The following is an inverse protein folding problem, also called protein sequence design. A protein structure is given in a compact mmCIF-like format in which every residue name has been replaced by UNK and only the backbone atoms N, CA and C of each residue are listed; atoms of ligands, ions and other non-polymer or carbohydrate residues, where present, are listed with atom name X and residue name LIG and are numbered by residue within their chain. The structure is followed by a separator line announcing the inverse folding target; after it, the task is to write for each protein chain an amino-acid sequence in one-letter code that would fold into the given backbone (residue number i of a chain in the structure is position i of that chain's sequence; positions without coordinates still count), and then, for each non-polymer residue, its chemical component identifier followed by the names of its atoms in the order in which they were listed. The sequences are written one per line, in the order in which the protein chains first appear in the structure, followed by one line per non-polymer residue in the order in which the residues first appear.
data_IF_095939710754
#
_entry.id   IF_095939710754
#
_cell.length_a   1.000
_cell.length_b   1.000
_cell.length_c   1.000
_cell.angle_alpha   90.00
_cell.angle_beta   90.00
_cell.angle_gamma   90.00
#
_symmetry.space_group_name_H-M   'P 1'
#
loop_
_entity.id
_entity.type
_entity.pdbx_description
1 polymer ?
#
# COMPACT_ATOMS: atom_id res chain seq x y z
N UNK A 1 0.36 -63.43 74.86
CA UNK A 1 0.56 -63.37 73.75
C UNK A 1 -0.20 -63.16 72.30
N UNK A 2 -0.88 -63.46 72.45
CA UNK A 2 -1.49 -63.13 71.03
C UNK A 2 -2.28 -61.91 71.16
N UNK A 3 -1.93 -61.17 71.59
CA UNK A 3 -2.51 -60.08 72.09
C UNK A 3 -1.20 -59.05 71.29
N UNK A 4 -0.26 -59.19 71.89
CA UNK A 4 0.74 -58.45 71.19
C UNK A 4 1.29 -59.30 69.56
N UNK A 5 0.94 -59.95 69.01
CA UNK A 5 1.52 -60.19 67.88
C UNK A 5 0.27 -59.50 67.27
N UNK A 6 -0.92 -59.17 67.53
CA UNK A 6 -1.96 -58.62 66.99
C UNK A 6 -1.18 -57.22 66.77
N UNK A 7 -0.47 -56.42 67.63
CA UNK A 7 -0.14 -55.24 67.62
C UNK A 7 0.43 -55.39 66.53
N UNK A 8 1.76 -55.70 66.53
CA UNK A 8 2.96 -56.08 65.67
C UNK A 8 2.62 -55.87 64.26
N UNK A 9 1.51 -56.64 64.09
CA UNK A 9 0.93 -57.20 62.52
C UNK A 9 0.26 -55.49 62.25
N UNK A 10 -0.72 -55.09 63.41
CA UNK A 10 -1.45 -53.67 63.18
C UNK A 10 -0.14 -52.52 62.59
N UNK A 11 0.63 -52.56 63.59
CA UNK A 11 2.16 -51.58 62.96
C UNK A 11 2.47 -51.67 61.70
N UNK A 12 2.57 -53.07 61.42
CA UNK A 12 3.49 -53.62 60.28
C UNK A 12 2.67 -53.11 59.02
N UNK A 13 0.96 -53.59 59.09
CA UNK A 13 0.20 -52.71 58.03
C UNK A 13 0.33 -51.29 57.40
N UNK A 14 0.28 -50.21 59.16
CA UNK A 14 0.21 -48.94 58.92
C UNK A 14 1.74 -49.11 58.11
N UNK A 15 2.62 -49.15 58.73
CA UNK A 15 4.19 -49.22 57.95
C UNK A 15 4.01 -49.31 56.26
N UNK A 16 3.62 -50.71 55.97
CA UNK A 16 3.35 -50.86 54.62
C UNK A 16 2.60 -50.13 54.19
N UNK A 17 1.29 -49.26 54.29
CA UNK A 17 0.01 -48.50 53.81
C UNK A 17 1.19 -46.67 53.83
N UNK A 18 2.00 -46.61 54.72
CA UNK A 18 2.52 -45.32 54.80
C UNK A 18 3.48 -45.06 53.68
N UNK A 19 4.75 -46.38 53.88
CA UNK A 19 5.55 -46.31 52.56
C UNK A 19 4.93 -46.25 51.27
N UNK A 20 4.09 -47.41 50.75
CA UNK A 20 3.10 -46.99 49.66
C UNK A 20 2.93 -46.22 49.22
N UNK A 21 2.14 -45.35 50.10
CA UNK A 21 1.17 -44.00 49.93
C UNK A 21 3.07 -43.10 49.30
N UNK A 22 3.96 -42.99 50.22
CA UNK A 22 4.95 -42.19 50.11
C UNK A 22 5.81 -42.33 48.60
N UNK A 23 5.94 -43.82 48.51
CA UNK A 23 6.81 -44.44 47.15
C UNK A 23 5.35 -43.87 46.05
N UNK A 24 4.38 -44.15 45.89
CA UNK A 24 3.27 -43.51 45.28
C UNK A 24 3.24 -42.23 45.34
N UNK A 25 3.47 -41.41 46.11
CA UNK A 25 3.28 -39.70 46.25
C UNK A 25 4.48 -38.92 45.33
N UNK A 26 5.65 -39.73 45.28
CA UNK A 26 6.97 -39.55 44.85
C UNK A 26 7.30 -40.03 43.67
N UNK A 27 6.80 -41.03 43.04
CA UNK A 27 6.93 -41.52 41.90
C UNK A 27 5.99 -40.71 40.61
N UNK A 28 4.47 -40.29 41.26
CA UNK A 28 3.71 -39.78 40.48
C UNK A 28 4.21 -37.67 40.55
N UNK A 29 4.93 -37.38 41.64
CA UNK A 29 5.49 -35.72 41.90
C UNK A 29 6.47 -36.39 40.78
N UNK A 30 7.58 -36.89 40.49
CA UNK A 30 8.56 -37.24 39.77
C UNK A 30 8.07 -37.21 38.10
N UNK A 31 7.11 -38.24 37.79
CA UNK A 31 6.23 -38.37 36.54
C UNK A 31 5.29 -36.70 36.10
N UNK A 32 5.00 -35.87 36.82
CA UNK A 32 3.62 -35.00 36.63
C UNK A 32 4.43 -33.64 37.18
N UNK A 33 5.36 -33.62 37.74
CA UNK A 33 5.99 -32.44 38.19
C UNK A 33 7.34 -31.75 36.70
N UNK A 34 7.42 -32.40 35.77
CA UNK A 34 8.02 -31.62 34.29
C UNK A 34 6.69 -31.80 33.34
N UNK A 35 5.97 -30.31 33.66
CA UNK A 35 5.35 -30.36 32.16
C UNK A 35 6.54 -30.00 31.35
N UNK A 36 6.34 -30.27 30.17
CA UNK A 36 7.31 -29.93 28.88
C UNK A 36 7.56 -28.56 29.13
N UNK A 37 8.53 -27.70 28.01
CA UNK A 37 8.22 -26.44 28.42
C UNK A 37 7.11 -25.93 26.86
N UNK A 38 6.68 -25.15 27.04
CA UNK A 38 5.61 -24.50 25.90
C UNK A 38 6.37 -24.65 24.59
N UNK A 39 5.78 -24.92 23.48
CA UNK A 39 5.97 -24.75 22.58
C UNK A 39 6.26 -23.26 21.76
N UNK A 40 7.11 -22.61 21.70
CA UNK A 40 6.90 -21.84 20.90
C UNK A 40 7.61 -21.14 19.30
N UNK A 41 6.87 -20.53 18.74
CA UNK A 41 7.21 -20.07 17.34
C UNK A 41 8.36 -19.06 17.20
N UNK A 42 9.18 -18.85 16.31
CA UNK A 42 10.05 -18.19 16.59
C UNK A 42 10.10 -17.88 15.03
N UNK A 43 11.04 -17.01 14.67
CA UNK A 43 10.93 -16.32 13.17
C UNK A 43 12.53 -15.52 13.20
N UNK A 44 12.65 -15.62 12.32
CA UNK A 44 14.11 -14.77 12.03
C UNK A 44 14.35 -13.40 11.31
N UNK A 45 15.08 -12.47 12.33
CA UNK A 45 15.32 -10.83 12.17
C UNK A 45 15.72 -11.40 10.84
N UNK A 46 15.08 -10.46 9.88
CA UNK A 46 15.59 -10.00 8.63
C UNK A 46 15.72 -8.57 8.43
N UNK A 47 16.75 -8.17 7.67
CA UNK A 47 16.91 -7.04 7.39
C UNK A 47 15.52 -6.53 6.09
N UNK A 48 14.10 -5.26 6.39
CA UNK A 48 13.70 -5.08 5.44
C UNK A 48 13.11 -3.88 5.12
N UNK A 49 12.99 -3.41 3.90
CA UNK A 49 12.53 -2.11 3.69
C UNK A 49 11.78 -1.61 3.90
N UNK A 50 11.44 -0.34 5.35
CA UNK A 50 10.26 0.16 5.69
C UNK A 50 9.49 2.08 5.41
N UNK A 51 9.03 2.24 4.85
CA UNK A 51 8.01 3.20 4.52
C UNK A 51 7.14 4.01 5.03
N UNK A 52 7.06 5.05 6.10
CA UNK A 52 5.66 5.65 6.00
C UNK A 52 4.90 5.93 4.39
N UNK A 53 3.42 6.14 4.97
CA UNK A 53 2.92 6.05 3.56
C UNK A 53 1.47 7.11 3.60
N UNK A 54 1.74 8.09 2.95
CA UNK A 54 0.34 9.13 2.60
C UNK A 54 -0.43 8.26 1.29
N UNK A 55 -1.78 8.11 1.64
CA UNK A 55 -2.86 7.54 0.94
C UNK A 55 -3.53 9.18 0.04
N UNK A 56 -3.96 9.21 -0.92
CA UNK A 56 -4.55 10.42 -1.50
C UNK A 56 -5.84 9.62 -2.85
N UNK A 57 -5.96 10.49 -3.12
CA UNK A 57 -7.08 10.48 -4.69
C UNK A 57 -6.50 11.71 -5.75
N UNK A 58 -6.61 11.53 -6.65
CA UNK A 58 -6.09 12.29 -8.23
C UNK A 58 -7.42 11.95 -9.32
N UNK A 59 -7.20 12.75 -9.90
CA UNK A 59 -7.97 12.05 -11.41
C UNK A 59 -6.89 12.16 -12.55
N UNK A 60 -6.53 11.26 -13.16
CA UNK A 60 -5.72 11.31 -14.65
C UNK A 60 -6.36 12.67 -15.34
N UNK A 61 -5.18 13.07 -15.81
CA UNK A 61 -4.89 13.90 -17.02
C UNK A 61 -3.84 13.63 -17.99
N UNK A 62 -4.19 13.90 -19.25
CA UNK A 62 -3.53 13.56 -20.33
C UNK A 62 -2.28 14.83 -20.33
N UNK A 63 -1.33 13.83 -20.65
CA UNK A 63 -0.12 14.82 -20.88
C UNK A 63 -0.08 15.91 -22.08
N UNK A 64 -0.83 16.16 -23.05
CA UNK A 64 -0.57 17.11 -23.63
C UNK A 64 -2.26 16.53 -24.09
N UNK A 65 -2.88 17.74 -24.36
CA UNK A 65 -4.39 18.04 -25.01
C UNK A 65 -4.38 19.79 -25.90
N UNK A 66 -5.07 19.41 -26.65
CA UNK A 66 -4.88 20.21 -28.09
C UNK A 66 -6.74 20.32 -28.83
N UNK A 67 -7.28 21.25 -28.37
CA UNK A 67 -8.68 21.61 -28.51
C UNK A 67 -8.96 22.37 -29.85
N UNK A 68 -10.26 21.55 -30.72
CA UNK A 68 -10.22 22.44 -31.94
C UNK A 68 -11.71 22.56 -31.77
N UNK A 69 -12.31 23.47 -31.94
CA UNK A 69 -13.92 23.98 -32.12
C UNK A 69 -14.22 24.04 -33.57
N UNK A 70 -14.95 23.72 -34.34
CA UNK A 70 -15.18 23.59 -35.49
C UNK A 70 -16.68 23.49 -35.90
N UNK A 71 -17.15 23.91 -36.35
CA UNK A 71 -18.46 24.11 -37.14
C UNK A 71 -18.90 23.16 -37.79
N UNK A 72 -20.33 22.43 -37.28
CA UNK A 72 -20.61 20.69 -38.21
C UNK A 72 -20.48 21.08 -39.79
N UNK A 73 -21.02 22.27 -40.33
CA UNK A 73 -21.15 22.21 -41.79
C UNK A 73 -20.01 22.89 -42.54
N UNK A 74 -18.85 22.62 -41.97
CA UNK A 74 -17.48 22.78 -42.28
C UNK A 74 -16.77 20.62 -42.83
N UNK A 75 -17.64 19.98 -41.94
CA UNK A 75 -16.82 19.06 -41.66
C UNK A 75 -17.07 18.10 -43.45
N UNK A 76 -16.07 17.70 -44.27
CA UNK A 76 -16.21 17.31 -45.72
C UNK A 76 -15.98 15.47 -44.89
N UNK A 77 -15.45 15.17 -44.58
CA UNK A 77 -15.11 13.55 -44.26
C UNK A 77 -15.73 13.29 -42.45
N UNK A 78 -16.31 12.22 -42.48
CA UNK A 78 -16.58 11.69 -41.00
C UNK A 78 -15.09 11.87 -39.94
N UNK A 79 -15.70 12.30 -38.88
CA UNK A 79 -14.48 12.09 -38.03
C UNK A 79 -14.48 10.72 -37.07
N UNK A 80 -13.55 9.98 -37.03
CA UNK A 80 -13.29 8.94 -36.22
C UNK A 80 -12.86 9.51 -35.32
N UNK A 81 -13.81 9.04 -33.92
CA UNK A 81 -13.69 9.15 -32.71
C UNK A 81 -12.41 7.73 -31.64
N UNK A 82 -11.62 7.65 -30.75
CA UNK A 82 -11.15 6.82 -30.16
C UNK A 82 -10.04 6.48 -30.91
N UNK A 83 -9.67 7.07 -32.28
CA UNK A 83 -8.87 6.32 -32.97
C UNK A 83 -7.59 7.13 -32.54
N UNK A 84 -6.91 6.31 -32.80
CA UNK A 84 -4.75 6.89 -32.20
C UNK A 84 -4.35 7.11 -33.36
N UNK A 85 -4.14 8.70 -33.21
CA UNK A 85 -3.26 8.93 -34.73
C UNK A 85 -1.60 9.36 -34.35
N UNK A 86 -0.91 9.66 -35.41
CA UNK A 86 0.25 9.71 -35.33
C UNK A 86 0.73 11.37 -35.53
N UNK A 87 1.20 12.04 -34.95
CA UNK A 87 1.84 13.27 -35.82
C UNK A 87 1.91 13.24 -37.15
N UNK A 88 0.63 14.15 -37.51
CA UNK A 88 0.97 14.35 -39.17
C UNK A 88 -0.27 13.67 -39.57
N UNK A 89 -0.59 12.83 -38.98
CA UNK A 89 -2.18 11.95 -39.59
C UNK A 89 -3.27 13.12 -39.54
N UNK A 90 -3.89 12.66 -40.49
CA UNK A 90 -5.31 13.52 -40.69
C UNK A 90 -6.24 13.34 -39.54
N UNK A 91 -7.06 14.32 -39.54
CA UNK A 91 -8.00 14.02 -38.26
C UNK A 91 -9.33 13.72 -39.46
N UNK A 92 -9.32 15.15 -40.01
CA UNK A 92 -10.92 14.98 -40.47
C UNK A 92 -10.17 16.24 -41.99
N UNK A 93 -10.81 16.12 -42.91
CA UNK A 93 -11.17 17.53 -43.90
C UNK A 93 -12.00 18.03 -43.60
N UNK A 94 -11.91 19.28 -43.90
CA UNK A 94 -13.25 20.46 -43.98
C UNK A 94 -12.81 20.87 -44.78
N UNK A 95 -14.26 22.03 -45.27
CA UNK A 95 -14.31 22.34 -47.12
C UNK A 95 -12.84 23.40 -47.18
N UNK A 96 -12.72 24.08 -46.00
CA UNK A 96 -11.45 25.22 -46.39
C UNK A 96 -9.56 24.78 -45.90
N UNK A 97 -9.53 23.54 -44.69
CA UNK A 97 -8.88 23.20 -44.36
C UNK A 97 -8.76 21.58 -44.17
N UNK A 98 -7.73 21.12 -43.92
CA UNK A 98 -7.06 19.44 -43.31
C UNK A 98 -6.85 19.94 -42.39
N UNK A 99 -7.38 18.98 -41.07
CA UNK A 99 -7.29 19.17 -39.97
C UNK A 99 -6.22 18.07 -39.50
N UNK A 100 -5.14 18.22 -38.73
CA UNK A 100 -3.98 17.31 -38.66
C UNK A 100 -3.65 16.99 -37.57
N UNK A 101 -2.94 15.53 -37.22
CA UNK A 101 -2.69 15.55 -35.63
C UNK A 101 -1.24 16.43 -35.18
N UNK A 102 -1.22 17.43 -34.65
CA UNK A 102 0.44 18.29 -33.58
C UNK A 102 0.71 17.00 -33.14
N UNK A 103 0.31 16.33 -32.62
CA UNK A 103 1.50 14.93 -31.62
C UNK A 103 0.52 13.54 -31.89
N UNK A 104 1.07 12.48 -31.45
CA UNK A 104 0.98 11.55 -31.34
C UNK A 104 -0.07 11.07 -30.27
N UNK A 105 -1.75 11.41 -30.39
CA UNK A 105 -2.64 11.14 -29.58
C UNK A 105 -3.92 10.41 -30.03
N UNK A 106 -5.07 10.64 -28.97
CA UNK A 106 -6.43 10.11 -29.68
C UNK A 106 -7.31 11.30 -29.85
N UNK A 107 -7.92 10.69 -30.28
CA UNK A 107 -9.40 11.88 -31.30
C UNK A 107 -10.38 11.26 -29.92
N UNK A 108 -10.74 12.66 -29.65
CA UNK A 108 -11.82 12.47 -28.67
C UNK A 108 -12.92 13.53 -28.76
N UNK A 109 -14.24 13.45 -28.59
CA UNK A 109 -15.58 14.07 -28.71
C UNK A 109 -15.57 14.85 -27.29
N UNK A 110 -15.93 15.99 -26.81
CA UNK A 110 -16.52 16.98 -26.17
C UNK A 110 -17.52 17.55 -26.47
N UNK A 111 -18.07 17.77 -25.21
CA UNK A 111 -19.29 19.05 -24.99
C UNK A 111 -18.55 19.84 -24.51
N UNK A 112 -17.70 20.21 -23.74
CA UNK A 112 -16.91 21.76 -23.41
C UNK A 112 -15.74 20.99 -22.98
N UNK A 113 -14.57 22.38 -22.89
CA UNK A 113 -13.47 21.77 -22.52
C UNK A 113 -13.54 23.23 -21.81
N UNK A 114 -12.77 23.52 -21.06
CA UNK A 114 -12.21 24.54 -19.54
C UNK A 114 -14.01 25.56 -20.02
N UNK A 115 -13.63 26.49 -21.07
CA UNK A 115 -14.23 27.84 -20.46
C UNK A 115 -14.87 27.49 -22.41
N UNK A 116 -14.57 26.85 -22.99
CA UNK A 116 -15.05 26.65 -24.86
C UNK A 116 -16.30 25.67 -24.62
N UNK A 117 -17.39 26.33 -24.68
CA UNK A 117 -18.65 25.29 -24.68
C UNK A 117 -18.97 24.95 -26.08
N UNK A 118 -19.72 23.93 -26.39
CA UNK A 118 -20.03 23.57 -27.94
C UNK A 118 -21.68 24.08 -28.02
N UNK A 119 -22.02 24.72 -29.14
CA UNK A 119 -23.07 24.77 -29.77
C UNK A 119 -23.72 23.72 -30.13
N UNK A 120 -25.01 23.75 -30.55
CA UNK A 120 -25.66 22.73 -31.18
C UNK A 120 -25.10 23.07 -32.95
N UNK A 121 -24.72 24.07 -33.52
CA UNK A 121 -23.86 24.27 -35.00
C UNK A 121 -22.58 23.45 -34.97
N UNK A 122 -22.15 23.61 -33.83
CA UNK A 122 -20.36 23.51 -33.46
C UNK A 122 -19.97 21.63 -32.80
N UNK A 123 -18.60 21.74 -32.77
CA UNK A 123 -18.25 20.43 -32.72
C UNK A 123 -16.88 20.62 -32.08
N UNK A 124 -16.85 20.03 -30.68
CA UNK A 124 -15.33 20.11 -30.00
C UNK A 124 -14.56 18.46 -30.05
N UNK A 125 -13.45 18.91 -30.56
CA UNK A 125 -12.48 17.75 -30.73
C UNK A 125 -11.50 17.74 -29.80
N UNK A 126 -11.11 17.31 -29.16
CA UNK A 126 -9.52 17.47 -28.55
C UNK A 126 -8.87 15.59 -29.14
N UNK A 127 -7.63 16.14 -29.56
CA UNK A 127 -6.27 15.03 -29.64
C UNK A 127 -5.79 15.16 -28.00
N UNK A 128 -5.50 14.10 -27.46
CA UNK A 128 -4.84 14.02 -26.58
C UNK A 128 -3.64 12.94 -26.36
N UNK A 129 -2.75 12.91 -25.76
CA UNK A 129 -1.56 12.46 -25.74
C UNK A 129 -1.77 11.87 -24.40
N UNK A 130 -2.11 10.44 -24.60
CA UNK A 130 -2.20 9.31 -22.88
C UNK A 130 -0.97 8.25 -22.88
N UNK A 131 0.07 8.86 -23.70
CA UNK A 131 1.19 7.91 -23.23
C UNK A 131 1.65 8.26 -22.01
N UNK A 132 1.66 9.25 -21.49
CA UNK A 132 2.22 9.87 -20.19
C UNK A 132 0.83 10.18 -19.15
N UNK A 133 0.31 10.18 -18.00
CA UNK A 133 -0.78 10.53 -17.52
C UNK A 133 0.64 11.09 -16.30
N UNK A 134 -0.42 12.12 -16.05
CA UNK A 134 -0.16 13.22 -14.72
C UNK A 134 -1.60 13.07 -13.81
N UNK A 135 -1.15 13.38 -12.65
CA UNK A 135 -2.36 13.31 -11.30
C UNK A 135 -1.91 13.95 -10.46
N UNK A 136 -2.81 15.53 -10.57
CA UNK A 136 -2.91 16.18 -9.58
C UNK A 136 -3.85 15.91 -8.21
N UNK A 137 -3.08 16.41 -7.20
CA UNK A 137 -3.51 15.61 -5.94
C UNK A 137 -3.08 16.81 -4.63
N UNK A 138 -4.24 16.78 -3.97
CA UNK A 138 -3.45 17.91 -2.65
C UNK A 138 -2.98 16.95 -1.53
N UNK A 139 -2.06 16.80 -0.77
CA UNK A 139 -1.61 16.32 0.04
C UNK A 139 -1.63 17.36 1.55
N UNK A 140 -2.03 16.68 2.37
CA UNK A 140 -2.51 17.47 3.95
C UNK A 140 -0.85 18.05 4.46
N UNK A 141 -0.79 18.97 4.81
CA UNK A 141 0.30 20.46 5.28
C UNK A 141 1.38 19.50 5.92
N UNK A 142 0.63 18.33 6.96
CA UNK A 142 1.33 17.37 7.62
C UNK A 142 2.53 16.62 6.84
N UNK A 143 1.61 16.31 5.70
CA UNK A 143 3.34 15.42 5.22
C UNK A 143 4.23 16.39 4.41
N UNK A 144 4.01 17.77 4.23
CA UNK A 144 4.35 18.51 3.17
C UNK A 144 6.09 18.37 2.91
N UNK A 145 6.69 18.56 3.96
CA UNK A 145 7.74 18.72 4.13
C UNK A 145 8.38 17.20 4.19
N UNK A 146 8.02 15.97 3.86
CA UNK A 146 8.46 14.55 3.42
C UNK A 146 8.51 14.30 1.94
N UNK A 147 7.12 15.40 1.30
CA UNK A 147 7.29 15.18 0.04
C UNK A 147 8.24 16.08 -1.00
N UNK A 148 8.76 15.47 -1.69
CA UNK A 148 9.88 15.61 -2.51
C UNK A 148 9.88 15.09 -3.69
N UNK A 149 10.20 15.78 -5.49
CA UNK A 149 10.46 15.87 -6.23
C UNK A 149 11.31 14.06 -6.39
N UNK A 150 10.89 13.26 -7.31
CA UNK A 150 11.07 11.94 -7.42
C UNK A 150 11.16 11.09 -6.51
N UNK A 151 9.74 11.20 -5.36
CA UNK A 151 9.68 9.77 -4.89
C UNK A 151 8.90 9.41 -5.41
N UNK A 152 9.09 7.91 -5.10
CA UNK A 152 8.07 6.94 -5.71
C UNK A 152 6.64 6.86 -5.19
N UNK A 153 5.80 6.52 -6.26
CA UNK A 153 4.29 6.56 -6.38
C UNK A 153 3.94 5.23 -6.35
N UNK A 154 2.79 4.46 -5.58
CA UNK A 154 2.22 4.02 -6.09
C UNK A 154 0.95 4.01 -6.75
N UNK A 155 0.30 3.89 -7.62
CA UNK A 155 -1.21 4.13 -8.02
C UNK A 155 -1.74 2.77 -8.66
N UNK A 156 -3.05 2.75 -7.98
CA UNK A 156 -3.95 1.64 -8.60
C UNK A 156 -5.43 2.52 -9.19
N UNK A 157 -5.45 2.19 -9.87
CA UNK A 157 -6.57 2.54 -11.06
C UNK A 157 -8.30 1.65 -10.51
N UNK A 158 -9.02 2.65 -10.42
CA UNK A 158 -10.12 1.93 -9.91
C UNK A 158 -10.80 1.05 -11.01
N UNK A 159 -10.93 0.95 -12.20
CA UNK A 159 -11.30 -0.15 -13.35
C UNK A 159 -10.22 -1.34 -13.32
N UNK A 160 -9.07 -1.53 -12.23
CA UNK A 160 -8.25 -2.47 -12.51
C UNK A 160 -7.40 -2.31 -11.01
N UNK A 161 -8.56 -2.81 -10.09
CA UNK A 161 -7.37 -3.07 -8.63
C UNK A 161 -6.47 -3.66 -8.77
N UNK A 162 -6.21 -5.30 -9.15
CA UNK A 162 -5.35 -6.05 -9.39
C UNK A 162 -3.71 -5.62 -9.50
N UNK A 163 -3.67 -4.06 -10.10
CA UNK A 163 -2.74 -3.60 -11.33
C UNK A 163 -2.01 -2.76 -10.21
N UNK A 164 -0.93 -2.96 -9.59
CA UNK A 164 -0.67 -1.10 -9.04
C UNK A 164 0.54 -0.87 -9.80
N UNK A 165 0.39 0.38 -10.55
CA UNK A 165 1.43 1.21 -11.21
C UNK A 165 2.43 1.81 -10.51
N UNK A 166 3.29 2.25 -11.03
CA UNK A 166 4.31 3.00 -10.16
C UNK A 166 4.81 4.05 -10.98
N UNK A 167 4.54 5.36 -10.29
CA UNK A 167 4.81 6.88 -10.63
C UNK A 167 5.92 7.57 -9.61
N UNK A 168 6.05 8.53 -10.19
CA UNK A 168 6.87 9.60 -9.67
C UNK A 168 6.46 10.80 -9.24
N UNK A 169 6.63 11.55 -7.98
CA UNK A 169 6.51 13.18 -7.68
C UNK A 169 7.30 14.18 -9.20
N UNK A 170 6.47 14.33 -10.08
CA UNK A 170 7.17 15.20 -10.80
C UNK A 170 7.76 16.51 -10.47
N UNK A 171 6.53 17.51 -9.69
CA UNK A 171 6.35 18.66 -9.11
C UNK A 171 5.79 19.17 -8.05
N UNK A 172 5.69 19.81 -7.29
CA UNK A 172 4.77 20.28 -5.83
C UNK A 172 4.85 21.95 -6.23
N UNK A 173 3.78 22.61 -5.93
CA UNK A 173 3.68 23.80 -5.61
C UNK A 173 4.69 24.83 -5.03
N UNK A 174 5.78 24.40 -3.81
CA UNK A 174 6.31 24.70 -3.58
C UNK A 174 5.74 26.13 -2.16
N UNK A 175 4.57 25.80 -2.30
CA UNK A 175 3.74 26.65 -0.72
C UNK A 175 2.91 25.67 -0.41
N UNK A 176 2.16 25.83 0.50
CA UNK A 176 1.10 25.57 1.39
C UNK A 176 -0.05 26.07 0.81
N UNK A 177 -1.34 25.62 0.24
CA UNK A 177 -2.49 26.25 0.26
C UNK A 177 -3.00 26.56 1.54
N UNK A 178 -3.66 27.95 1.91
CA UNK A 178 -4.21 28.14 3.60
C UNK A 178 -5.72 27.75 3.28
N UNK A 179 -6.36 27.43 2.51
CA UNK A 179 -7.94 27.32 2.91
C UNK A 179 -7.95 26.07 2.58
N UNK A 180 -6.82 25.18 2.16
CA UNK A 180 -7.03 23.80 1.49
C UNK A 180 -6.09 23.19 2.70
N UNK A 181 -5.64 23.71 3.54
CA UNK A 181 -3.96 23.40 4.51
C UNK A 181 -3.27 22.18 3.91
N UNK A 182 -2.96 22.23 2.23
CA UNK A 182 -2.41 21.00 1.42
C UNK A 182 -1.25 21.73 0.25
N UNK A 183 -0.34 20.74 0.13
CA UNK A 183 0.78 21.08 -0.67
C UNK A 183 -0.18 20.43 -2.26
N UNK A 184 -0.53 21.27 -2.89
CA UNK A 184 -0.43 20.63 -4.28
C UNK A 184 0.65 20.22 -5.03
N UNK A 185 0.55 18.88 -5.73
CA UNK A 185 1.81 17.99 -5.65
C UNK A 185 1.15 17.15 -6.82
N UNK A 186 2.28 17.25 -7.79
CA UNK A 186 1.60 16.56 -9.93
C UNK A 186 2.74 15.05 -9.34
N UNK A 187 1.77 14.29 -9.88
CA UNK A 187 2.65 12.30 -10.30
C UNK A 187 2.75 12.66 -11.60
N UNK A 188 3.48 12.11 -12.08
CA UNK A 188 3.73 11.32 -13.48
C UNK A 188 4.11 9.92 -13.70
N UNK A 189 3.09 9.51 -14.29
CA UNK A 189 3.25 8.14 -14.68
C UNK A 189 3.58 7.47 -15.94
N UNK A 190 3.89 6.37 -16.35
CA UNK A 190 3.93 6.00 -18.09
C UNK A 190 2.40 5.00 -18.37
N UNK A 191 2.07 5.37 -19.41
CA UNK A 191 0.49 4.45 -19.34
C UNK A 191 1.36 3.61 -20.24
N UNK A 192 2.21 3.17 -20.86
CA UNK A 192 2.44 2.58 -22.12
C UNK A 192 1.96 1.42 -22.89
N UNK A 193 0.81 0.72 -21.86
CA UNK A 193 -0.42 0.30 -22.41
C UNK A 193 -2.12 1.27 -22.73
N UNK A 194 -1.78 2.40 -22.26
CA UNK A 194 -3.12 2.79 -22.15
C UNK A 194 -4.15 2.02 -21.66
N UNK A 195 -4.12 1.87 -20.66
CA UNK A 195 -4.72 1.16 -19.55
C UNK A 195 -5.54 2.66 -18.60
N UNK A 196 -5.07 3.30 -18.85
CA UNK A 196 -5.13 4.35 -17.54
C UNK A 196 -6.03 5.66 -18.84
N UNK A 197 -7.65 6.14 -18.89
CA UNK A 197 -8.10 6.51 -19.38
C UNK A 197 -7.72 8.00 -18.44
N UNK A 198 -7.78 9.28 -19.43
CA UNK A 198 -8.26 10.29 -18.84
C UNK A 198 -9.30 10.27 -18.22
N UNK A 199 -9.03 11.44 -16.72
CA UNK A 199 -10.85 11.18 -16.27
C UNK A 199 -10.97 10.30 -15.13
N UNK A 200 -9.73 9.19 -15.04
CA UNK A 200 -10.01 8.01 -13.85
C UNK A 200 -9.79 8.93 -12.59
N UNK A 201 -10.52 8.00 -11.95
CA UNK A 201 -10.18 8.32 -10.31
C UNK A 201 -8.96 7.22 -10.31
N UNK A 202 -7.93 7.98 -9.66
CA UNK A 202 -6.49 7.13 -9.39
C UNK A 202 -6.26 7.12 -7.57
N UNK A 203 -6.60 5.59 -6.91
CA UNK A 203 -5.67 6.10 -5.58
C UNK A 203 -4.55 5.89 -5.73
N UNK A 204 -3.49 6.92 -4.74
CA UNK A 204 -2.31 7.63 -4.81
C UNK A 204 -1.87 7.21 -3.51
N UNK A 205 -0.77 6.21 -3.36
CA UNK A 205 -0.23 5.97 -2.44
C UNK A 205 1.65 6.15 -2.70
N UNK A 206 2.07 7.44 -1.86
CA UNK A 206 3.00 8.06 -1.90
C UNK A 206 3.66 7.25 -0.44
N UNK A 207 5.32 6.40 -0.67
CA UNK A 207 6.17 5.90 0.42
C UNK A 207 7.02 7.52 0.84
N UNK A 208 7.51 7.76 1.96
CA UNK A 208 8.60 8.43 2.40
C UNK A 208 9.28 7.73 3.09
N UNK A 209 9.99 8.62 3.76
CA UNK A 209 11.44 8.32 5.07
C UNK A 209 11.35 6.63 5.39
N UNK A 210 12.06 6.48 3.94
CA UNK A 210 12.25 5.18 3.45
C UNK A 210 13.75 4.78 4.41
N UNK A 211 13.66 3.65 5.52
CA UNK A 211 14.76 2.88 5.95
C UNK A 211 14.90 1.60 5.77
N UNK A 212 16.25 1.16 5.31
CA UNK A 212 16.24 -0.67 5.87
C UNK A 212 16.65 -0.50 7.39
N UNK A 213 15.84 -1.42 7.77
CA UNK A 213 15.98 -1.50 9.42
C UNK A 213 15.87 -3.26 9.79
N UNK A 214 15.92 -4.25 10.97
CA UNK A 214 15.64 -5.09 11.26
C UNK A 214 14.26 -5.18 12.04
N UNK A 215 13.45 -5.90 10.70
CA UNK A 215 11.88 -6.38 11.03
C UNK A 215 11.42 -7.87 11.69
N UNK A 216 10.86 -7.52 12.28
CA UNK A 216 9.95 -8.62 12.94
C UNK A 216 8.50 -8.26 12.76
N UNK A 217 7.90 -9.72 13.30
CA UNK A 217 6.00 -9.72 12.93
C UNK A 217 6.21 -9.11 14.38
N UNK A 218 4.91 -8.19 13.95
CA UNK A 218 3.83 -7.59 15.43
C UNK A 218 3.80 -8.15 16.55
N UNK A 219 3.27 -9.37 16.24
CA UNK A 219 3.24 -10.60 17.06
C UNK A 219 4.63 -10.68 18.05
N UNK A 220 6.08 -10.87 17.55
CA UNK A 220 6.89 -11.15 18.47
C UNK A 220 6.87 -9.70 19.69
N UNK A 221 6.04 -8.57 19.64
CA UNK A 221 6.64 -7.50 20.63
C UNK A 221 5.33 -8.31 22.10
N UNK A 222 6.17 -7.50 22.66
CA UNK A 222 5.31 -7.61 24.44
C UNK A 222 5.50 -6.07 24.90
N UNK A 223 4.41 -5.59 25.21
CA UNK A 223 4.47 -4.44 25.97
C UNK A 223 3.93 -4.63 27.72
N UNK A 224 4.76 -3.76 28.26
CA UNK A 224 5.22 -3.65 29.76
C UNK A 224 5.28 -2.63 30.09
N UNK A 225 3.93 -1.62 30.43
CA UNK A 225 4.24 -0.12 30.99
C UNK A 225 4.26 0.30 29.74
N UNK A 226 5.46 1.33 29.44
CA UNK A 226 6.26 2.15 28.57
C UNK A 226 7.10 1.36 28.30
N UNK A 227 7.39 0.03 28.20
CA UNK A 227 8.71 -0.12 27.32
C UNK A 227 8.14 -1.51 26.54
N UNK A 228 8.57 -2.07 25.65
CA UNK A 228 8.43 -2.67 24.73
C UNK A 228 9.54 -3.85 24.53
N UNK A 229 9.36 -4.92 24.54
CA UNK A 229 10.33 -6.57 24.81
C UNK A 229 10.31 -7.24 23.92
N UNK A 230 10.90 -7.99 23.35
CA UNK A 230 11.30 -9.14 22.56
C UNK A 230 12.01 -10.41 23.09
N UNK A 231 11.59 -11.61 23.02
CA UNK A 231 11.99 -12.74 23.74
C UNK A 231 12.86 -13.26 22.51
N UNK A 232 14.40 -13.39 22.87
CA UNK A 232 15.54 -13.84 21.62
C UNK A 232 15.96 -15.39 22.31
N UNK A 233 15.54 -16.05 21.20
CA UNK A 233 15.84 -17.51 21.12
C UNK A 233 17.34 -18.29 21.19
N UNK A 234 18.01 -18.20 21.84
CA UNK A 234 19.57 -18.98 21.66
C UNK A 234 19.81 -19.63 21.15
N UNK A 235 20.88 -20.35 20.62
CA UNK A 235 20.76 -21.43 20.45
C UNK A 235 20.78 -22.91 20.67
N UNK A 236 21.13 -22.51 22.24
CA UNK A 236 20.54 -23.96 23.39
C UNK A 236 18.91 -23.30 23.75
N UNK A 237 18.96 -22.95 22.96
CA UNK A 237 16.59 -22.78 23.44
C UNK A 237 16.33 -22.42 24.29
N UNK A 238 17.32 -21.45 24.79
CA UNK A 238 17.26 -20.40 25.95
C UNK A 238 16.66 -18.81 25.42
N UNK A 239 15.19 -18.48 26.50
CA UNK A 239 14.81 -17.39 26.25
C UNK A 239 15.39 -16.33 26.41
N UNK A 240 15.73 -15.09 26.15
CA UNK A 240 16.09 -14.13 26.77
C UNK A 240 15.75 -13.08 26.53
N UNK A 241 14.89 -12.19 27.65
CA UNK A 241 14.03 -11.15 27.42
C UNK A 241 14.50 -9.43 27.49
N UNK A 242 14.69 -9.27 26.17
CA UNK A 242 15.22 -8.16 24.91
C UNK A 242 14.72 -6.33 25.12
N UNK A 243 14.70 -5.69 25.79
CA UNK A 243 14.21 -4.40 25.64
C UNK A 243 14.54 -3.51 24.69
N UNK A 244 13.52 -3.05 23.66
CA UNK A 244 13.54 -2.62 22.30
C UNK A 244 13.01 -1.67 21.66
N UNK A 245 13.44 -0.49 20.89
CA UNK A 245 12.57 0.96 20.79
C UNK A 245 12.09 0.38 19.46
N UNK A 246 10.33 0.38 19.28
CA UNK A 246 10.08 0.37 17.74
C UNK A 246 10.29 1.54 16.94
N UNK A 247 10.58 1.18 15.84
CA UNK A 247 10.23 1.71 14.44
C UNK A 247 9.13 2.39 13.88
N UNK A 248 9.00 2.11 12.82
CA UNK A 248 8.54 2.40 11.59
C UNK A 248 7.20 1.13 11.62
N UNK A 249 6.25 0.77 11.71
CA UNK A 249 5.99 -0.01 11.37
C UNK A 249 4.93 0.42 10.14
N UNK A 250 4.64 -0.81 9.27
CA UNK A 250 4.70 -1.62 7.97
C UNK A 250 3.45 -2.27 7.64
#
# INVERSE_FOLDING_TARGET
TKIGTAILVFFLIITIVIVGRTMIGNHFKKKFSKRPPPGIIVTEVKAKDFSQKVSTYGTAIPFRTKSYKIEKYEIVDPIEFNKRLKKGDLITKLKTRSLIAAFDGIVTKRDFSNDIKVSESSLLIQLEDTSIIYVDVDIPELYASFIKENLNVDVKFSGNNDKIYTGIIDSTSGRIDIEKRSLATRIKLQNDNFDILPGSLLEITIKYNEKNSLGIPDTSLMMEGDKTYVYKVSEKNITNKTEVVIGIRD
#
